data_IF_987567999434
#
_entry.id   IF_987567999434
#
_cell.length_a   1.000
_cell.length_b   1.000
_cell.length_c   1.000
_cell.angle_alpha   90.00
_cell.angle_beta   90.00
_cell.angle_gamma   90.00
#
_symmetry.space_group_name_H-M   'P 1'
#
loop_
_entity.id
_entity.type
_entity.pdbx_description
1 polymer ?
#
# COMPACT_ATOMS: atom_id res chain seq x y z
N UNK A 1 11.59 -23.21 -12.25
CA UNK A 1 11.25 -21.94 -12.18
C UNK A 1 9.88 -22.80 -11.96
N UNK A 2 9.12 -22.53 -11.41
CA UNK A 2 7.52 -23.50 -10.78
C UNK A 2 6.53 -21.88 -10.93
N UNK A 3 6.13 -22.14 -12.31
CA UNK A 3 5.13 -20.59 -12.41
C UNK A 3 3.85 -21.26 -11.38
N UNK A 4 3.70 -20.35 -10.43
CA UNK A 4 2.94 -20.69 -9.96
C UNK A 4 1.51 -19.80 -10.04
N UNK A 5 0.98 -20.86 -10.83
CA UNK A 5 -0.58 -20.42 -11.13
C UNK A 5 -1.43 -20.79 -10.35
N UNK A 6 -1.89 -19.95 -9.98
CA UNK A 6 -2.94 -19.75 -8.46
C UNK A 6 -4.36 -20.29 -9.17
N UNK A 7 -4.54 -20.52 -10.45
CA UNK A 7 -6.30 -20.90 -11.17
C UNK A 7 -5.99 -22.28 -12.10
N UNK A 8 -6.58 -23.07 -11.68
CA UNK A 8 -6.51 -24.36 -12.16
C UNK A 8 -7.88 -24.76 -13.15
N UNK A 9 -8.03 -25.23 -14.59
CA UNK A 9 -8.65 -25.31 -14.94
C UNK A 9 -9.15 -26.83 -14.93
N UNK A 10 -10.27 -27.41 -15.03
CA UNK A 10 -10.94 -28.71 -14.78
C UNK A 10 -9.95 -29.85 -15.38
N UNK A 11 -9.73 -29.62 -16.51
CA UNK A 11 -8.76 -30.49 -17.44
C UNK A 11 -7.56 -30.56 -16.30
N UNK A 12 -7.21 -29.66 -15.98
CA UNK A 12 -5.34 -29.79 -15.42
C UNK A 12 -6.03 -30.32 -13.65
N UNK A 13 -7.06 -30.38 -13.17
CA UNK A 13 -7.08 -30.79 -12.16
C UNK A 13 -7.69 -32.30 -11.79
N UNK A 14 -8.28 -32.56 -13.41
CA UNK A 14 -8.36 -33.98 -13.68
C UNK A 14 -7.16 -35.12 -13.50
N UNK A 15 -6.21 -34.09 -14.22
CA UNK A 15 -4.89 -34.88 -14.98
C UNK A 15 -3.95 -35.27 -13.54
N UNK A 16 -3.89 -34.40 -12.44
CA UNK A 16 -3.38 -34.57 -11.62
C UNK A 16 -3.60 -35.42 -10.28
N UNK A 17 -5.37 -36.22 -10.90
CA UNK A 17 -5.20 -37.49 -10.65
C UNK A 17 -5.77 -37.71 -8.50
N UNK A 18 -5.85 -36.35 -8.73
CA UNK A 18 -6.59 -35.88 -6.82
C UNK A 18 -7.33 -36.59 -6.08
N UNK A 19 -6.96 -37.87 -5.34
CA UNK A 19 -8.23 -38.76 -4.91
C UNK A 19 -9.44 -38.03 -3.95
N UNK A 20 -9.11 -36.86 -3.39
CA UNK A 20 -10.23 -36.22 -3.21
C UNK A 20 -11.23 -36.18 -4.06
N UNK A 21 -10.81 -35.62 -5.31
CA UNK A 21 -11.71 -34.76 -6.53
C UNK A 21 -12.27 -35.93 -7.12
N UNK A 22 -14.29 -35.85 -8.18
CA UNK A 22 -14.52 -36.62 -8.79
C UNK A 22 -13.12 -36.37 -9.92
N UNK A 23 -13.44 -37.89 -11.01
CA UNK A 23 -12.83 -38.85 -11.89
C UNK A 23 -13.64 -38.15 -13.09
N UNK A 24 -14.47 -37.47 -13.29
CA UNK A 24 -15.43 -36.17 -14.23
C UNK A 24 -15.56 -35.13 -13.60
N UNK A 25 -14.85 -34.26 -14.88
CA UNK A 25 -15.52 -33.07 -15.25
C UNK A 25 -16.30 -32.39 -14.70
N UNK A 26 -17.55 -33.05 -14.98
CA UNK A 26 -19.28 -32.41 -14.17
C UNK A 26 -18.81 -33.22 -12.63
N UNK A 27 -18.27 -33.69 -12.39
CA UNK A 27 -18.26 -33.97 -10.84
C UNK A 27 -17.48 -32.98 -10.11
N UNK A 28 -16.33 -32.40 -10.59
CA UNK A 28 -15.19 -31.04 -10.07
C UNK A 28 -16.55 -29.93 -10.20
N UNK A 29 -16.97 -29.87 -11.15
CA UNK A 29 -17.86 -28.38 -11.23
C UNK A 29 -19.06 -28.15 -10.28
N UNK A 30 -19.57 -29.24 -10.25
CA UNK A 30 -20.52 -29.46 -9.21
C UNK A 30 -19.48 -29.67 -7.58
N UNK A 31 -19.07 -29.85 -7.67
CA UNK A 31 -17.93 -29.74 -5.93
C UNK A 31 -17.72 -28.41 -5.94
N UNK A 32 -17.16 -27.88 -7.16
CA UNK A 32 -16.76 -26.21 -7.18
C UNK A 32 -18.19 -25.46 -6.96
N UNK A 33 -19.15 -25.77 -7.18
CA UNK A 33 -20.63 -25.10 -7.05
C UNK A 33 -20.77 -25.65 -5.78
N UNK A 34 -20.88 -26.31 -5.34
CA UNK A 34 -21.49 -26.57 -3.95
C UNK A 34 -20.58 -26.10 -2.53
N UNK A 35 -19.23 -26.26 -3.17
CA UNK A 35 -18.45 -25.96 -1.72
C UNK A 35 -17.75 -24.19 -2.06
N UNK A 36 -18.35 -23.26 -3.30
CA UNK A 36 -18.23 -22.01 -3.85
C UNK A 36 -17.21 -21.46 -3.82
N UNK A 37 -16.61 -22.30 -4.93
CA UNK A 37 -15.54 -21.97 -5.32
C UNK A 37 -15.10 -20.92 -6.17
N UNK A 38 -13.91 -19.94 -5.63
CA UNK A 38 -13.64 -19.06 -7.03
C UNK A 38 -13.38 -19.47 -8.50
N UNK A 39 -14.11 -18.85 -9.29
CA UNK A 39 -14.13 -19.29 -10.82
C UNK A 39 -13.65 -17.74 -11.58
N UNK A 40 -12.77 -17.93 -12.37
CA UNK A 40 -12.99 -16.88 -13.92
C UNK A 40 -12.85 -17.38 -15.13
N UNK A 41 -13.59 -16.85 -15.86
CA UNK A 41 -13.19 -17.10 -17.54
C UNK A 41 -12.20 -17.07 -18.15
N UNK A 42 -11.73 -18.25 -18.66
CA UNK A 42 -10.35 -18.30 -19.30
C UNK A 42 -10.05 -16.85 -20.67
N UNK A 43 -9.70 -16.01 -20.77
CA UNK A 43 -9.26 -15.04 -22.14
C UNK A 43 -9.18 -15.89 -22.97
N UNK A 44 -9.06 -15.71 -24.15
CA UNK A 44 -8.40 -15.56 -25.56
C UNK A 44 -8.58 -17.39 -25.89
N UNK A 45 -9.58 -18.07 -25.15
CA UNK A 45 -9.63 -19.51 -25.54
C UNK A 45 -11.07 -19.79 -26.34
N UNK A 46 -11.27 -20.43 -27.44
CA UNK A 46 -12.38 -20.90 -28.55
C UNK A 46 -13.67 -21.53 -27.23
N UNK A 47 -14.28 -20.77 -26.43
CA UNK A 47 -14.88 -21.89 -26.07
C UNK A 47 -15.40 -20.63 -24.32
N UNK A 48 -16.69 -21.19 -23.56
CA UNK A 48 -16.25 -20.85 -21.77
C UNK A 48 -15.61 -21.92 -21.20
N UNK A 49 -14.90 -21.85 -21.02
CA UNK A 49 -13.74 -22.21 -19.92
C UNK A 49 -13.75 -21.52 -19.00
N UNK A 50 -13.86 -22.42 -17.69
CA UNK A 50 -13.63 -21.49 -16.89
C UNK A 50 -12.25 -22.31 -15.63
N UNK A 51 -11.95 -21.90 -15.35
CA UNK A 51 -10.23 -21.45 -13.62
C UNK A 51 -11.16 -21.40 -12.75
N UNK A 52 -10.21 -22.40 -11.54
CA UNK A 52 -11.05 -21.99 -10.53
C UNK A 52 -9.63 -21.92 -9.60
N UNK A 53 -9.70 -20.46 -8.57
CA UNK A 53 -8.85 -19.77 -7.81
C UNK A 53 -8.35 -21.44 -6.71
N UNK A 54 -7.21 -21.83 -6.56
CA UNK A 54 -6.83 -22.64 -5.87
C UNK A 54 -6.83 -22.47 -3.75
N UNK A 55 -6.70 -20.71 -3.68
CA UNK A 55 -7.47 -20.34 -2.13
C UNK A 55 -8.39 -20.68 -1.91
N UNK A 56 -9.70 -20.93 -2.79
CA UNK A 56 -10.98 -21.74 -2.11
C UNK A 56 -10.99 -22.51 -2.37
N UNK A 57 -10.36 -23.81 -2.82
CA UNK A 57 -10.62 -25.12 -3.28
C UNK A 57 -10.18 -25.76 -1.09
N UNK A 58 -10.77 -27.04 -1.06
CA UNK A 58 -10.20 -27.38 -0.46
C UNK A 58 -9.09 -28.03 0.22
N UNK A 59 -8.56 -28.00 1.53
CA UNK A 59 -7.05 -27.91 1.59
C UNK A 59 -6.38 -29.31 1.33
N UNK A 60 -7.17 -30.36 0.73
CA UNK A 60 -6.58 -32.04 0.52
C UNK A 60 -6.18 -31.72 -1.07
N UNK A 61 -7.34 -30.57 -1.86
CA UNK A 61 -6.52 -30.32 -3.26
C UNK A 61 -5.41 -29.21 -3.47
N UNK A 62 -5.24 -28.28 -2.23
CA UNK A 62 -4.12 -27.63 -2.41
C UNK A 62 -2.95 -28.14 -1.99
N UNK A 63 -3.32 -28.93 -0.91
CA UNK A 63 -1.74 -29.83 -0.47
C UNK A 63 -1.73 -30.93 -1.84
N UNK A 64 -2.65 -31.68 -2.59
CA UNK A 64 -2.10 -32.36 -3.33
C UNK A 64 -1.87 -31.55 -4.89
N UNK A 65 -1.72 -30.45 -5.07
CA UNK A 65 -1.40 -29.34 -5.95
C UNK A 65 0.10 -28.73 -5.76
N UNK A 66 0.66 -28.93 -4.63
CA UNK A 66 1.50 -28.34 -3.90
C UNK A 66 1.56 -27.15 -3.46
N UNK A 67 0.19 -26.60 -2.77
CA UNK A 67 0.14 -25.37 -2.32
C UNK A 67 -0.58 -25.76 -0.69
N UNK A 68 1.03 -25.84 -0.06
CA UNK A 68 0.69 -25.82 1.63
C UNK A 68 0.41 -24.43 2.07
N UNK A 69 -1.00 -24.41 2.48
CA UNK A 69 -0.80 -22.91 3.07
C UNK A 69 -0.04 -22.89 4.24
N UNK A 70 1.00 -22.01 3.55
CA UNK A 70 1.12 -20.50 5.08
C UNK A 70 0.16 -20.11 5.31
N UNK A 71 -0.59 -20.33 6.17
CA UNK A 71 -1.39 -19.22 6.96
C UNK A 71 -3.46 -19.81 6.98
N UNK A 72 -3.13 -20.86 7.86
CA UNK A 72 -4.02 -20.59 8.89
C UNK A 72 -3.11 -21.52 10.15
N UNK A 73 -2.38 -20.57 10.83
CA UNK A 73 -2.71 -20.04 12.27
C UNK A 73 -4.49 -20.57 12.16
N UNK A 74 -4.84 -21.49 12.39
CA UNK A 74 -6.19 -22.03 13.30
C UNK A 74 -5.26 -21.31 13.98
N UNK A 75 -6.62 -20.46 15.14
CA UNK A 75 -6.04 -20.51 16.50
C UNK A 75 -5.95 -21.90 16.99
N UNK A 76 -4.97 -22.36 17.53
CA UNK A 76 -4.46 -23.58 18.68
C UNK A 76 -5.81 -23.59 18.93
N UNK A 77 -6.63 -24.74 19.78
CA UNK A 77 -7.36 -24.61 20.62
C UNK A 77 -6.29 -24.34 21.74
N UNK A 78 -5.61 -23.59 21.72
CA UNK A 78 -4.89 -23.02 23.16
C UNK A 78 -5.60 -22.33 23.72
N UNK A 79 -6.43 -22.68 25.19
CA UNK A 79 -6.21 -21.65 26.14
C UNK A 79 -6.50 -20.40 26.11
N UNK A 80 -7.58 -19.56 25.72
CA UNK A 80 -7.34 -18.02 25.78
C UNK A 80 -6.47 -17.39 26.50
N UNK A 81 -5.84 -16.60 25.68
CA UNK A 81 -4.24 -16.22 26.37
C UNK A 81 -4.66 -15.58 28.15
N UNK A 82 -4.31 -16.24 28.92
CA UNK A 82 -4.43 -15.69 30.30
C UNK A 82 -4.30 -13.74 30.58
N UNK A 83 -5.46 -13.29 30.98
CA UNK A 83 -5.02 -11.57 31.15
C UNK A 83 -3.92 -11.64 31.30
N UNK A 84 -3.15 -12.13 31.95
CA UNK A 84 -1.71 -11.23 32.20
C UNK A 84 -0.91 -11.69 30.30
N UNK A 85 -0.79 -12.96 30.03
CA UNK A 85 -0.36 -12.63 28.59
C UNK A 85 -0.65 -11.57 27.58
N UNK A 86 -2.02 -10.99 27.87
CA UNK A 86 -2.46 -10.36 27.01
C UNK A 86 -2.14 -8.70 27.65
N UNK A 87 -1.88 -8.39 28.94
CA UNK A 87 -0.99 -7.21 29.81
C UNK A 87 0.27 -7.42 29.08
N UNK A 88 1.28 -8.69 29.66
CA UNK A 88 2.42 -8.35 28.83
C UNK A 88 2.58 -8.51 27.74
N UNK A 89 1.65 -8.23 26.60
CA UNK A 89 1.30 -7.77 25.02
C UNK A 89 1.40 -6.41 24.65
N UNK A 90 0.37 -5.89 25.57
CA UNK A 90 0.27 -4.65 25.55
C UNK A 90 1.59 -3.87 26.25
N UNK A 91 1.96 -3.88 27.29
CA UNK A 91 3.36 -3.86 27.33
C UNK A 91 4.66 -3.63 26.77
N UNK A 92 4.52 -4.89 26.40
CA UNK A 92 5.53 -4.87 25.21
C UNK A 92 5.40 -4.03 23.68
N UNK A 93 3.70 -3.77 23.10
CA UNK A 93 3.51 -2.51 22.63
C UNK A 93 4.03 -0.87 23.08
N UNK A 94 3.66 -1.02 24.23
CA UNK A 94 4.16 0.20 24.83
C UNK A 94 5.02 0.74 24.57
N UNK A 95 6.37 -0.31 24.91
CA UNK A 95 7.66 -0.11 24.69
C UNK A 95 8.25 -0.05 23.25
N UNK A 96 7.58 -0.78 22.33
CA UNK A 96 8.11 -0.51 20.96
C UNK A 96 7.73 0.68 20.64
N UNK A 97 6.29 1.27 21.30
CA UNK A 97 5.88 2.65 20.50
C UNK A 97 6.62 3.91 21.35
N UNK A 98 6.77 3.54 22.44
CA UNK A 98 8.13 4.67 22.92
C UNK A 98 9.38 4.53 22.51
N UNK A 99 9.91 3.24 21.96
CA UNK A 99 11.19 3.62 21.14
C UNK A 99 11.34 4.32 19.86
N UNK A 100 9.60 3.83 19.22
CA UNK A 100 10.05 4.19 17.54
C UNK A 100 9.47 5.53 18.21
N UNK A 101 8.99 6.11 18.59
CA UNK A 101 8.74 7.66 19.36
C UNK A 101 10.42 8.52 19.33
N UNK A 102 10.53 7.90 20.56
CA UNK A 102 12.37 8.47 20.90
C UNK A 102 13.01 8.03 19.67
N UNK A 103 13.14 7.26 18.92
CA UNK A 103 13.73 7.24 17.31
C UNK A 103 13.25 8.20 16.13
N UNK A 104 11.56 8.47 16.31
CA UNK A 104 11.13 10.01 15.84
C UNK A 104 11.79 11.15 16.14
N UNK A 105 11.48 10.91 17.33
CA UNK A 105 12.01 12.36 17.94
C UNK A 105 13.28 13.22 17.47
N UNK A 106 14.34 11.83 17.01
CA UNK A 106 15.48 12.53 15.93
C UNK A 106 15.00 13.06 15.00
N UNK A 107 13.74 13.11 14.14
CA UNK A 107 12.77 14.04 13.59
C UNK A 107 12.83 15.36 14.27
N UNK A 108 13.87 15.65 14.86
CA UNK A 108 13.74 17.48 15.17
C UNK A 108 14.04 17.73 13.63
N UNK A 109 12.99 18.64 14.05
CA UNK A 109 13.28 19.94 12.24
C UNK A 109 14.51 20.00 12.50
N UNK A 110 15.65 20.01 11.47
CA UNK A 110 16.48 20.37 11.24
C UNK A 110 17.33 21.85 11.83
N UNK A 111 18.60 21.74 12.61
CA UNK A 111 18.24 23.57 13.14
C UNK A 111 19.03 24.00 11.59
N UNK A 112 18.33 25.16 11.07
CA UNK A 112 18.44 26.18 10.31
C UNK A 112 20.10 26.31 10.05
N UNK A 113 20.63 25.66 8.64
CA UNK A 113 21.93 26.17 8.33
C UNK A 113 22.08 27.37 8.78
N UNK A 114 23.30 27.55 8.82
CA UNK A 114 24.13 29.44 9.37
C UNK A 114 23.66 29.92 8.18
N UNK A 115 22.80 31.10 8.71
CA UNK A 115 22.41 32.12 7.36
C UNK A 115 20.92 31.96 6.39
N UNK A 116 20.72 30.70 7.14
CA UNK A 116 18.78 31.05 7.33
C UNK A 116 18.17 31.36 8.56
N UNK A 117 17.18 32.66 8.21
CA UNK A 117 15.76 32.46 9.20
C UNK A 117 15.16 31.54 9.65
N UNK A 118 14.78 31.27 10.75
CA UNK A 118 14.15 30.32 10.94
C UNK A 118 12.55 30.29 9.98
N UNK A 119 12.05 31.25 9.21
CA UNK A 119 11.07 31.33 8.41
C UNK A 119 11.32 30.52 7.28
N UNK A 120 12.69 31.25 6.66
CA UNK A 120 13.16 30.51 5.38
C UNK A 120 13.45 29.25 5.21
N UNK A 121 13.89 28.73 6.92
CA UNK A 121 14.02 27.00 6.87
C UNK A 121 13.08 26.51 6.99
N UNK A 122 12.01 26.66 7.74
CA UNK A 122 10.70 26.13 7.33
C UNK A 122 10.08 26.06 6.27
N UNK A 123 10.22 27.09 5.18
CA UNK A 123 9.76 26.73 3.90
C UNK A 123 10.62 25.64 3.04
N UNK A 124 12.18 25.89 3.12
CA UNK A 124 12.72 24.42 3.07
C UNK A 124 12.61 23.36 3.43
N UNK A 125 12.06 23.30 4.32
CA UNK A 125 11.67 21.92 5.06
C UNK A 125 10.10 21.38 4.18
N UNK A 126 8.96 22.04 4.61
CA UNK A 126 7.96 22.15 3.49
C UNK A 126 8.17 21.38 2.23
N UNK A 127 8.92 22.53 1.12
CA UNK A 127 9.18 22.46 -0.16
C UNK A 127 9.80 21.25 0.17
N UNK A 128 10.80 20.40 1.17
CA UNK A 128 11.10 19.06 0.71
C UNK A 128 10.37 17.88 1.29
N UNK A 129 9.34 18.36 1.72
CA UNK A 129 8.46 16.92 1.57
C UNK A 129 7.18 16.78 0.77
N UNK A 130 7.04 18.26 0.16
CA UNK A 130 6.55 17.92 -1.11
C UNK A 130 6.85 17.08 -2.21
N UNK A 131 5.50 16.37 -3.21
CA UNK A 131 6.08 15.91 -4.61
C UNK A 131 6.27 16.78 -5.18
N UNK A 132 7.11 16.14 -6.38
CA UNK A 132 8.08 16.64 -8.43
C UNK A 132 7.08 18.01 -8.22
N UNK A 133 5.51 17.64 -8.27
CA UNK A 133 4.78 18.43 -9.07
C UNK A 133 4.20 19.74 -8.29
N UNK A 134 4.34 19.31 -7.08
CA UNK A 134 3.54 20.85 -5.82
C UNK A 134 5.00 21.70 -5.67
N UNK A 135 5.97 20.64 -5.48
CA UNK A 135 7.40 21.78 -5.57
C UNK A 135 7.95 22.54 -7.03
N UNK A 136 7.33 22.30 -8.32
CA UNK A 136 7.23 22.91 -9.16
C UNK A 136 6.18 23.84 -9.18
N UNK A 137 4.76 23.78 -8.57
CA UNK A 137 3.57 25.01 -8.34
C UNK A 137 3.96 25.73 -7.26
N UNK A 138 4.82 25.34 -5.94
CA UNK A 138 5.00 26.34 -4.94
C UNK A 138 6.38 27.42 -5.30
N UNK A 139 7.53 26.70 -7.00
CA UNK A 139 8.12 27.81 -6.84
C UNK A 139 7.69 28.34 -7.73
N UNK A 140 6.54 28.50 -9.03
CA UNK A 140 5.46 29.07 -10.16
C UNK A 140 5.10 30.62 -9.06
N UNK A 141 4.45 29.68 -8.28
CA UNK A 141 3.81 30.88 -7.31
C UNK A 141 4.42 31.95 -6.56
N UNK A 142 5.89 31.26 -5.79
CA UNK A 142 6.50 32.49 -5.56
C UNK A 142 7.44 33.44 -6.05
N UNK A 143 7.53 32.96 -7.78
CA UNK A 143 8.18 33.71 -8.83
C UNK A 143 7.20 34.65 -9.34
N UNK A 144 5.87 34.37 -9.21
CA UNK A 144 4.82 35.25 -9.45
C UNK A 144 4.46 36.49 -8.46
N UNK A 145 4.62 35.64 -7.01
CA UNK A 145 4.47 36.64 -5.90
C UNK A 145 5.26 37.86 -6.19
N UNK A 146 6.76 37.31 -6.38
CA UNK A 146 7.92 38.64 -5.97
C UNK A 146 7.70 39.48 -7.57
N UNK A 147 7.67 39.16 -8.84
CA UNK A 147 7.29 39.96 -9.80
C UNK A 147 6.09 40.83 -9.26
N UNK A 148 4.71 40.57 -9.03
CA UNK A 148 4.03 41.29 -8.72
C UNK A 148 4.46 42.55 -7.42
N UNK A 149 5.27 42.22 -6.62
CA UNK A 149 5.78 42.97 -5.39
C UNK A 149 6.39 43.76 -6.38
N UNK A 150 8.03 43.50 -6.81
CA UNK A 150 8.73 44.13 -7.75
C UNK A 150 7.62 45.61 -8.69
N UNK A 151 6.86 44.75 -9.50
CA UNK A 151 6.01 45.82 -10.00
C UNK A 151 5.14 46.92 -9.20
N UNK A 152 4.67 46.67 -8.22
CA UNK A 152 3.92 47.35 -7.28
C UNK A 152 5.06 48.34 -6.12
N UNK A 153 6.32 48.21 -6.12
CA UNK A 153 7.38 48.88 -5.87
C UNK A 153 7.58 49.92 -6.54
N UNK A 154 7.84 49.30 -8.23
CA UNK A 154 8.23 50.12 -9.58
C UNK A 154 6.85 51.24 -9.94
N UNK A 155 5.51 50.93 -9.43
CA UNK A 155 5.14 51.57 -9.75
C UNK A 155 4.15 53.12 -9.01
N UNK A 156 4.91 52.53 -7.24
CA UNK A 156 4.76 53.17 -6.46
C UNK A 156 5.94 54.47 -6.22
N UNK A 157 7.14 53.93 -6.72
CA UNK A 157 8.10 54.66 -7.17
C UNK A 157 8.39 55.76 -8.33
N UNK A 158 7.38 55.50 -9.01
CA UNK A 158 6.99 56.07 -10.61
C UNK A 158 6.26 57.08 -10.13
N UNK A 159 5.14 57.04 -9.11
CA UNK A 159 4.16 57.63 -8.50
C UNK A 159 4.61 59.02 -7.81
N UNK A 160 5.56 58.47 -6.98
CA UNK A 160 6.56 59.72 -6.24
C UNK A 160 7.25 60.52 -6.78
N UNK A 161 8.15 60.12 -7.83
CA UNK A 161 8.95 60.90 -8.38
C UNK A 161 7.70 62.08 -9.41
N UNK A 162 6.52 61.81 -9.96
CA UNK A 162 5.08 62.60 -10.84
C UNK A 162 5.13 63.60 -9.53
N UNK A 163 5.10 63.22 -8.25
CA UNK A 163 4.47 64.41 -7.36
C UNK A 163 5.29 64.97 -6.96
N UNK A 164 6.63 64.98 -7.06
CA UNK A 164 7.90 65.67 -6.57
C UNK A 164 8.12 66.85 -7.58
N UNK A 165 7.49 65.94 -9.21
CA UNK A 165 8.03 67.66 -10.47
C UNK A 165 6.92 68.30 -10.84
N UNK A 166 5.58 68.50 -9.89
CA UNK A 166 4.26 68.82 -9.98
C UNK A 166 4.36 69.55 -8.92
#
# INVERSE_FOLDING_TARGET
>A
MKNSQEWFSVTELLEKKISSLPTSDKGIVKKASREGWEKRQREGVKGKTFEYSVYTMPLEVQTALGFSQRLTKEPDKSIPPSQDDLQKRIDQLENKLQALETKAQGFVQPKPPEGLTNDEWQLVCAFRRCNKDRQVGLLATAEALAAQTEKEQKESLAALEVRAVA
#
